data_IF_403513870530
#
_entry.id   IF_403513870530
#
_cell.length_a   1.000
_cell.length_b   1.000
_cell.length_c   1.000
_cell.angle_alpha   90.00
_cell.angle_beta   90.00
_cell.angle_gamma   90.00
#
_symmetry.space_group_name_H-M   'P 1'
#
loop_
_entity.id
_entity.type
_entity.pdbx_description
1 polymer ?
#
# COMPACT_ATOMS: atom_id res chain seq x y z
N UNK A 1 11.53 1.52 15.10
CA UNK A 1 11.48 1.07 13.20
C UNK A 1 12.18 2.47 12.24
N UNK A 2 13.18 2.41 11.45
CA UNK A 2 13.00 3.21 10.48
C UNK A 2 12.78 3.42 9.33
N UNK A 3 12.97 4.33 8.42
CA UNK A 3 11.75 4.04 7.12
C UNK A 3 12.86 3.50 6.10
N UNK A 4 14.14 2.88 6.07
CA UNK A 4 14.79 1.67 5.29
C UNK A 4 13.72 0.75 5.43
N UNK A 5 14.12 0.20 6.70
CA UNK A 5 13.52 -0.91 7.36
C UNK A 5 12.11 -1.24 7.21
N UNK A 6 10.87 0.04 7.18
CA UNK A 6 9.82 0.40 6.53
C UNK A 6 9.67 -0.22 4.75
N UNK A 7 10.32 0.34 4.48
CA UNK A 7 10.67 0.18 2.73
C UNK A 7 10.67 -1.05 2.33
N UNK A 8 11.82 -1.55 2.46
CA UNK A 8 12.23 -2.74 2.26
C UNK A 8 10.66 -4.19 2.99
N UNK A 9 10.17 -4.05 4.25
CA UNK A 9 8.78 -4.86 4.23
C UNK A 9 8.20 -4.47 3.24
N UNK A 10 7.89 -3.21 3.11
CA UNK A 10 6.62 -2.71 2.10
C UNK A 10 6.83 -3.11 0.79
N UNK A 11 7.95 -3.29 0.04
CA UNK A 11 8.53 -3.86 -1.23
C UNK A 11 8.30 -5.37 -1.04
N UNK A 12 8.95 -6.09 0.22
CA UNK A 12 8.54 -7.03 0.03
C UNK A 12 6.99 -7.83 0.05
N UNK A 13 6.45 -7.49 0.95
CA UNK A 13 4.78 -7.90 1.16
C UNK A 13 4.24 -7.32 -0.73
N UNK A 14 4.30 -6.29 -0.81
CA UNK A 14 4.12 -5.35 -2.16
C UNK A 14 4.25 -6.23 -3.44
N UNK A 15 5.35 -7.00 -3.49
CA UNK A 15 5.85 -7.86 -4.31
C UNK A 15 5.12 -9.08 -4.40
N UNK A 16 5.43 -9.38 -3.32
CA UNK A 16 4.58 -11.18 -3.04
C UNK A 16 2.80 -10.83 -3.35
N UNK A 17 2.79 -9.97 -3.18
CA UNK A 17 1.08 -9.67 -3.47
C UNK A 17 0.83 -9.57 -4.78
N UNK A 18 2.12 -8.75 -5.52
CA UNK A 18 1.57 -8.51 -6.48
C UNK A 18 1.55 -10.02 -7.62
N UNK A 19 2.64 -10.98 -7.03
CA UNK A 19 2.85 -12.74 -7.69
C UNK A 19 1.62 -13.38 -7.37
N UNK A 20 1.00 -13.16 -5.87
CA UNK A 20 -0.53 -13.83 -5.98
C UNK A 20 -1.90 -13.51 -6.71
N UNK A 21 -1.63 -12.14 -6.63
CA UNK A 21 -2.66 -11.58 -7.93
C UNK A 21 -2.53 -11.72 -9.62
N UNK A 22 -1.06 -12.24 -10.25
CA UNK A 22 -1.05 -12.88 -11.29
C UNK A 22 -0.96 -14.64 -11.24
N UNK A 23 -1.08 -15.17 -10.42
CA UNK A 23 -0.72 -16.91 -10.29
C UNK A 23 -2.18 -17.45 -9.65
N UNK A 24 -2.64 -16.76 -9.04
CA UNK A 24 -3.70 -17.01 -8.38
C UNK A 24 -4.64 -15.54 -7.81
N UNK A 25 -5.37 -15.09 -9.58
CA UNK A 25 -6.00 -14.11 -9.49
C UNK A 25 -7.19 -13.64 -8.06
N UNK A 26 -8.03 -14.95 -7.95
CA UNK A 26 -9.08 -15.17 -7.02
C UNK A 26 -8.36 -15.55 -5.48
N UNK A 27 -7.12 -15.71 -5.43
CA UNK A 27 -6.95 -15.91 -3.77
C UNK A 27 -7.24 -15.14 -2.60
N UNK A 28 -6.58 -13.30 -3.26
CA UNK A 28 -6.98 -12.61 -2.50
C UNK A 28 -8.07 -12.31 -1.84
N UNK A 29 -9.09 -11.97 -3.50
CA UNK A 29 -10.91 -11.89 -2.72
C UNK A 29 -11.42 -12.95 -2.12
N UNK A 30 -10.97 -13.82 -2.14
CA UNK A 30 -11.92 -15.47 -1.97
C UNK A 30 -11.37 -15.63 -0.50
N UNK A 31 -10.09 -14.70 0.35
CA UNK A 31 -9.89 -14.47 1.41
C UNK A 31 -10.62 -13.74 2.44
N UNK A 32 -11.68 -12.57 1.45
CA UNK A 32 -12.20 -12.13 2.24
C UNK A 32 -14.07 -12.12 1.55
N UNK A 33 -14.33 -13.51 1.00
CA UNK A 33 -15.43 -14.02 0.47
C UNK A 33 -16.06 -12.96 -0.66
N UNK A 34 -14.66 -12.61 -1.68
CA UNK A 34 -15.15 -12.16 -3.01
C UNK A 34 -15.29 -12.82 -4.15
N UNK A 35 -16.26 -13.62 -4.75
CA UNK A 35 -15.74 -14.14 -5.67
C UNK A 35 -15.34 -13.56 -6.82
N UNK A 36 -14.39 -13.74 -7.70
CA UNK A 36 -14.35 -13.27 -9.11
C UNK A 36 -14.07 -14.46 -10.07
N UNK A 37 -14.81 -14.39 -11.01
CA UNK A 37 -14.54 -14.80 -12.04
C UNK A 37 -13.75 -14.90 -13.28
N UNK A 38 -13.23 -15.82 -13.80
CA UNK A 38 -11.60 -15.33 -15.06
C UNK A 38 -12.18 -14.35 -16.22
N UNK A 39 -13.23 -13.71 -16.49
CA UNK A 39 -13.80 -12.54 -16.99
C UNK A 39 -13.20 -10.97 -16.63
N UNK A 40 -12.71 -11.34 -15.05
CA UNK A 40 -12.96 -10.14 -13.79
C UNK A 40 -11.19 -10.19 -13.89
N UNK A 41 -10.46 -11.10 -14.17
CA UNK A 41 -9.17 -11.47 -13.65
C UNK A 41 -8.56 -9.87 -14.22
N UNK A 42 -8.43 -9.33 -15.08
CA UNK A 42 -8.05 -8.34 -15.66
C UNK A 42 -7.98 -7.29 -14.78
N UNK A 43 -8.94 -6.90 -13.69
CA UNK A 43 -8.48 -6.07 -12.48
C UNK A 43 -7.60 -6.51 -11.78
N UNK A 44 -7.42 -8.13 -11.63
CA UNK A 44 -6.46 -8.34 -10.21
C UNK A 44 -4.90 -8.28 -11.05
N UNK A 45 -4.93 -8.51 -12.24
CA UNK A 45 -3.72 -8.14 -13.20
C UNK A 45 -2.98 -6.63 -13.05
N UNK A 46 -4.60 -5.66 -13.69
CA UNK A 46 -4.21 -4.19 -13.31
C UNK A 46 -3.39 -3.99 -11.93
N UNK A 47 -4.55 -4.73 -10.72
CA UNK A 47 -3.92 -4.62 -9.63
C UNK A 47 -2.74 -5.05 -8.88
N UNK A 48 -2.32 -6.14 -9.52
CA UNK A 48 -0.96 -6.50 -9.52
C UNK A 48 0.50 -6.08 -9.98
N UNK A 49 0.04 -4.99 -11.63
CA UNK A 49 0.83 -4.16 -11.80
C UNK A 49 1.03 -3.06 -11.28
N UNK A 50 0.24 -2.60 -10.39
CA UNK A 50 0.65 -1.15 -9.35
C UNK A 50 1.39 -1.57 -8.09
N UNK A 51 1.04 -3.19 -7.49
CA UNK A 51 1.54 -3.65 -6.57
C UNK A 51 3.14 -3.80 -7.15
N UNK A 52 3.95 -4.44 -8.02
CA UNK A 52 4.96 -4.27 -8.68
C UNK A 52 5.50 -3.40 -9.00
N UNK A 53 5.02 -1.85 -9.42
CA UNK A 53 5.59 -0.92 -9.68
C UNK A 53 5.63 -0.28 -7.99
N UNK A 54 4.99 -0.26 -7.02
CA UNK A 54 5.16 -0.06 -6.12
C UNK A 54 6.18 -0.43 -4.88
N UNK A 55 6.12 -1.63 -5.21
CA UNK A 55 7.43 -2.55 -4.37
C UNK A 55 8.59 -2.26 -5.14
N UNK A 56 8.75 -1.84 -5.99
CA UNK A 56 10.19 -1.74 -6.66
C UNK A 56 10.28 -0.33 -6.07
N UNK A 57 9.66 1.17 -6.52
CA UNK A 57 9.72 2.35 -6.30
C UNK A 57 9.83 2.16 -4.44
N UNK A 58 9.12 1.52 -3.58
CA UNK A 58 9.77 1.43 -2.70
C UNK A 58 10.92 0.36 -1.81
N UNK A 59 10.98 0.06 -2.71
CA UNK A 59 12.80 -1.25 -2.40
C UNK A 59 13.91 -0.33 -2.96
N UNK A 60 13.67 0.57 -3.84
CA UNK A 60 14.80 1.26 -4.68
C UNK A 60 14.85 2.37 -3.54
N UNK A 61 13.60 3.48 -3.19
CA UNK A 61 13.86 4.33 -2.45
C UNK A 61 14.54 4.28 -1.06
N UNK A 62 15.10 3.21 -0.79
CA UNK A 62 15.91 2.84 0.85
C UNK A 62 17.42 3.42 0.03
N UNK A 63 17.33 3.82 -0.79
CA UNK A 63 19.22 4.10 -1.63
C UNK A 63 19.16 5.55 -1.52
N UNK A 64 17.86 6.15 -1.45
CA UNK A 64 17.66 7.82 -1.56
C UNK A 64 18.07 8.28 -0.59
N UNK A 65 18.87 9.54 0.00
CA UNK A 65 18.97 9.90 0.98
C UNK A 65 18.07 11.52 0.90
N UNK A 66 17.97 11.91 -0.29
CA UNK A 66 17.16 13.06 -0.32
C UNK A 66 16.07 13.15 -0.04
N UNK A 67 15.22 14.02 1.17
CA UNK A 67 14.53 14.16 2.32
C UNK A 67 13.52 14.45 1.57
N UNK A 68 13.01 15.29 0.76
CA UNK A 68 12.31 16.00 -0.39
C UNK A 68 11.18 14.79 -1.03
N UNK A 69 12.61 14.05 -1.45
CA UNK A 69 12.40 13.01 -2.29
C UNK A 69 11.79 11.89 -1.49
N UNK A 70 12.06 11.27 -0.55
CA UNK A 70 11.59 10.43 0.27
C UNK A 70 10.57 11.02 0.65
N UNK A 71 9.94 12.20 1.49
CA UNK A 71 8.65 13.04 1.54
C UNK A 71 7.65 12.06 0.51
N UNK A 72 7.68 12.95 -0.82
CA UNK A 72 6.98 12.85 -1.45
C UNK A 72 6.62 11.14 -1.85
N UNK A 73 7.42 10.61 -1.84
CA UNK A 73 6.94 8.98 -2.05
C UNK A 73 6.18 8.29 -0.82
N UNK A 74 6.84 8.98 0.13
CA UNK A 74 6.08 8.34 1.24
C UNK A 74 4.31 8.97 1.13
N UNK A 75 4.51 9.93 0.68
CA UNK A 75 2.85 10.84 0.36
C UNK A 75 2.46 9.92 -0.69
N UNK A 76 2.82 9.26 -1.85
CA UNK A 76 2.35 8.90 -2.93
C UNK A 76 1.77 7.78 -2.06
N UNK A 77 3.26 6.68 -1.11
CA UNK A 77 2.40 5.43 -0.30
C UNK A 77 0.82 5.79 0.55
N UNK A 78 1.44 6.75 1.16
CA UNK A 78 -0.17 7.40 1.67
C UNK A 78 -1.68 7.43 0.96
N UNK A 79 -1.50 8.46 -0.31
CA UNK A 79 -2.35 8.61 -0.92
C UNK A 79 -3.03 7.54 -1.62
N UNK A 80 -2.06 6.12 -2.02
CA UNK A 80 -2.55 5.06 -2.52
C UNK A 80 -3.37 4.33 -1.62
N UNK A 81 -2.81 4.15 -0.62
CA UNK A 81 -3.50 3.40 1.38
C UNK A 81 -4.43 3.98 1.03
N UNK A 82 -5.01 5.54 1.71
CA UNK A 82 -5.74 5.71 1.96
C UNK A 82 -7.03 6.30 0.82
N UNK A 83 -6.40 6.13 -0.78
CA UNK A 83 -7.70 6.37 -1.52
C UNK A 83 -8.75 4.32 -1.55
N UNK A 84 -7.59 3.73 -1.56
CA UNK A 84 -7.96 2.35 -1.58
C UNK A 84 -8.48 1.67 0.10
N UNK A 85 -8.47 2.37 1.04
CA UNK A 85 -8.98 1.74 2.21
C UNK A 85 -10.56 2.86 1.95
N UNK A 86 -10.55 4.00 1.42
CA UNK A 86 -11.79 4.73 1.24
C UNK A 86 -12.70 3.87 0.41
N UNK A 87 -11.95 3.35 -0.89
CA UNK A 87 -12.89 2.52 -1.70
C UNK A 87 -13.39 1.55 -0.83
N UNK A 88 -12.60 0.76 0.07
CA UNK A 88 -13.07 -0.60 0.49
C UNK A 88 -14.01 0.05 1.72
N UNK A 89 -13.96 1.33 2.31
CA UNK A 89 -15.25 1.68 3.23
C UNK A 89 -16.44 1.85 2.54
N UNK A 90 -16.24 2.40 1.23
CA UNK A 90 -17.46 2.68 0.62
C UNK A 90 -17.77 1.14 -0.06
N UNK A 91 -16.72 0.33 -0.60
CA UNK A 91 -17.69 -0.75 -0.72
C UNK A 91 -18.45 -2.06 0.57
N UNK A 92 -18.11 -1.59 1.59
CA UNK A 92 -18.66 -2.20 2.95
C UNK A 92 -19.60 -1.49 2.84
N UNK A 93 -20.49 0.01 2.65
CA UNK A 93 -21.00 0.58 2.51
C UNK A 93 -22.28 0.29 1.45
N UNK A 94 -21.69 -0.25 0.59
CA UNK A 94 -22.87 -1.21 -0.62
C UNK A 94 -22.97 -2.91 -0.41
N UNK A 95 -22.99 -3.29 0.35
CA UNK A 95 -23.22 -4.53 1.66
C UNK A 95 -21.82 -5.78 0.67
N UNK A 96 -21.02 -5.56 0.42
CA UNK A 96 -19.62 -6.35 0.30
C UNK A 96 -19.24 -6.81 1.68
N UNK A 97 -18.57 -8.02 1.82
CA UNK A 97 -18.40 -8.64 3.07
C UNK A 97 -17.60 -8.19 4.11
N UNK A 98 -18.27 -8.20 5.10
CA UNK A 98 -17.40 -7.33 6.62
C UNK A 98 -16.01 -7.89 6.83
N UNK A 99 -15.12 -9.03 6.35
CA UNK A 99 -14.24 -9.15 6.05
C UNK A 99 -13.25 -8.86 5.76
N UNK A 100 -13.75 -7.94 4.48
CA UNK A 100 -12.56 -6.44 4.42
C UNK A 100 -12.01 -5.80 5.08
N UNK A 101 -12.82 -5.84 6.79
CA UNK A 101 -12.53 -4.68 7.26
C UNK A 101 -10.74 -5.19 7.90
N UNK A 102 -10.64 -6.70 7.68
CA UNK A 102 -9.26 -7.04 8.09
C UNK A 102 -8.06 -5.84 7.17
N UNK A 103 -8.47 -6.10 5.85
CA UNK A 103 -7.56 -5.09 4.77
C UNK A 103 -7.67 -3.60 4.99
N UNK A 104 -8.88 -3.36 5.55
CA UNK A 104 -9.12 -1.92 6.00
C UNK A 104 -7.85 -1.33 7.39
N UNK A 105 -7.96 -2.39 8.28
CA UNK A 105 -6.94 -2.17 9.33
C UNK A 105 -5.48 -2.15 8.78
N UNK A 106 -5.16 -2.78 7.85
CA UNK A 106 -4.01 -3.12 7.34
C UNK A 106 -3.42 -1.72 6.73
N UNK A 107 -4.08 -1.66 6.34
CA UNK A 107 -4.16 -0.16 5.15
C UNK A 107 -4.03 1.01 6.31
N UNK A 108 -5.11 1.45 7.18
CA UNK A 108 -4.39 2.27 8.32
C UNK A 108 -2.95 2.25 8.91
N UNK A 109 -2.72 1.12 9.66
CA UNK A 109 -1.84 0.64 9.87
C UNK A 109 -0.52 1.10 9.08
N UNK A 110 -0.49 0.92 7.43
CA UNK A 110 0.35 1.39 6.79
C UNK A 110 0.64 3.08 6.75
N UNK A 111 -0.49 3.47 6.27
CA UNK A 111 -0.88 5.07 6.06
C UNK A 111 -0.24 5.77 7.40
N UNK A 112 -0.09 5.01 8.43
CA UNK A 112 -0.05 5.21 10.13
C UNK A 112 1.27 5.32 10.21
N UNK A 113 2.01 4.37 9.60
CA UNK A 113 3.77 3.96 9.65
C UNK A 113 4.36 4.88 8.30
N UNK A 114 3.56 4.74 7.22
CA UNK A 114 4.61 6.06 6.62
C UNK A 114 4.54 7.85 6.80
N UNK A 115 3.19 8.06 7.78
CA UNK A 115 3.45 9.39 8.18
C UNK A 115 4.33 9.34 9.16
N UNK A 116 4.54 8.36 10.05
CA UNK A 116 5.33 8.52 11.32
C UNK A 116 7.07 8.65 11.09
N UNK A 117 7.20 7.87 10.02
CA UNK A 117 8.15 7.19 9.78
C UNK A 117 8.79 7.91 8.21
N UNK A 118 7.82 8.72 7.60
CA UNK A 118 8.16 8.75 6.31
C UNK A 118 7.75 10.68 6.04
N UNK A 119 6.80 11.19 7.09
CA UNK A 119 6.67 12.48 6.63
C UNK A 119 6.77 13.18 8.06
N UNK A 120 6.90 12.81 8.88
CA UNK A 120 6.70 13.74 10.49
C UNK A 120 8.07 14.19 10.82
N UNK A 121 9.16 13.40 10.65
CA UNK A 121 10.40 13.58 10.72
C UNK A 121 10.84 14.65 10.07
N UNK A 122 10.67 14.97 8.91
CA UNK A 122 10.93 16.04 8.27
C UNK A 122 9.86 17.19 8.22
N UNK A 123 9.10 17.15 8.58
CA UNK A 123 8.41 18.40 9.05
C UNK A 123 9.05 19.31 10.46
N UNK A 124 9.73 18.49 11.31
CA UNK A 124 10.37 18.69 12.56
C UNK A 124 11.54 19.61 12.14
N UNK A 125 12.56 18.93 10.68
CA UNK A 125 13.66 19.65 10.52
C UNK A 125 13.49 20.81 9.76
N UNK A 126 12.26 21.14 8.94
CA UNK A 126 12.09 22.04 8.63
C UNK A 126 11.90 23.69 9.34
N UNK A 127 11.15 23.25 10.30
CA UNK A 127 10.98 23.59 11.67
C UNK A 127 12.34 24.95 12.18
N UNK A 128 13.02 23.86 12.37
CA UNK A 128 14.31 23.89 13.30
C UNK A 128 15.09 24.80 12.60
N UNK A 129 15.47 24.98 11.11
CA UNK A 129 15.79 25.53 10.54
C UNK A 129 15.69 26.95 9.83
N UNK A 130 14.29 27.48 10.42
CA UNK A 130 13.78 28.66 9.74
C UNK A 130 13.72 29.66 11.41
#
# INVERSE_FOLDING_TARGET
>A
MNLKLLLFIHALVTFAAGIVLVITPSFIPSSVNIHINSAEYLLCYFLAAAEFAMAYLSFRSRKISDTAALRVISISFIVFHASTLILELFALSQGLSVKIISNVIVRIFIVILFYFYGVAPFKQNSKNNA
#
